data_IF_326604911405
#
_entry.id   IF_326604911405
#
_cell.length_a   1.000
_cell.length_b   1.000
_cell.length_c   1.000
_cell.angle_alpha   90.00
_cell.angle_beta   90.00
_cell.angle_gamma   90.00
#
_symmetry.space_group_name_H-M   'P 1'
#
loop_
_entity.id
_entity.type
_entity.pdbx_description
1 polymer ?
#
# COMPACT_ATOMS: atom_id res chain seq x y z
N UNK A 1 -2.17 -61.06 46.85
CA UNK A 1 -1.20 -60.02 47.30
C UNK A 1 0.49 -60.17 46.27
N UNK A 2 0.34 -59.27 44.98
CA UNK A 2 0.08 -58.21 44.34
C UNK A 2 0.28 -58.00 42.90
N UNK A 3 0.30 -57.40 42.34
CA UNK A 3 -0.18 -56.14 42.40
C UNK A 3 -1.12 -55.57 41.25
N UNK A 4 -1.97 -54.56 41.20
CA UNK A 4 -2.59 -53.76 40.13
C UNK A 4 -1.71 -53.05 39.57
N UNK A 5 -1.66 -52.72 38.49
CA UNK A 5 -1.45 -51.64 37.29
C UNK A 5 -2.35 -50.54 37.27
N UNK A 6 -2.10 -49.44 38.21
CA UNK A 6 -3.05 -48.46 37.89
C UNK A 6 -2.25 -47.71 36.62
N UNK A 7 -3.53 -47.52 35.34
CA UNK A 7 -3.50 -46.81 34.35
C UNK A 7 -3.29 -45.12 35.32
N UNK A 8 -2.53 -44.30 34.43
CA UNK A 8 -2.55 -42.61 35.36
C UNK A 8 -3.82 -42.39 34.19
N UNK A 9 -4.29 -42.16 35.09
CA UNK A 9 -5.51 -41.27 34.92
C UNK A 9 -5.21 -39.61 33.82
N UNK A 10 -5.14 -39.39 32.47
CA UNK A 10 -4.90 -38.94 32.04
C UNK A 10 -5.22 -37.36 32.24
N UNK A 11 -4.65 -36.59 32.73
CA UNK A 11 -4.96 -35.04 33.37
C UNK A 11 -5.14 -34.53 32.01
N UNK A 12 -7.44 -34.33 31.88
CA UNK A 12 -7.69 -33.54 31.21
C UNK A 12 -6.59 -32.18 31.20
N UNK A 13 -6.14 -32.00 29.61
CA UNK A 13 -5.93 -30.63 29.73
C UNK A 13 -6.68 -29.33 28.94
N UNK A 14 -6.79 -28.62 29.76
CA UNK A 14 -7.82 -27.61 29.27
C UNK A 14 -7.86 -26.70 27.76
N UNK A 15 -8.41 -27.29 26.82
CA UNK A 15 -8.27 -26.52 25.53
C UNK A 15 -7.68 -25.19 25.76
N UNK A 16 -6.18 -25.02 24.46
CA UNK A 16 -6.31 -23.63 24.54
C UNK A 16 -7.12 -22.82 24.12
N UNK A 17 -6.72 -21.06 24.69
CA UNK A 17 -8.08 -20.40 24.41
C UNK A 17 -8.19 -20.35 23.02
N UNK A 18 -9.62 -20.84 22.39
CA UNK A 18 -10.03 -20.55 21.12
C UNK A 18 -10.61 -19.13 20.86
N UNK A 19 -9.82 -18.53 19.74
CA UNK A 19 -10.37 -17.37 19.87
C UNK A 19 -11.46 -17.27 18.78
N UNK A 20 -12.47 -17.59 19.38
CA UNK A 20 -14.08 -17.12 18.72
C UNK A 20 -14.02 -15.80 18.04
N UNK A 21 -13.72 -15.50 16.50
CA UNK A 21 -14.36 -14.23 16.05
C UNK A 21 -15.51 -13.86 15.61
N UNK A 22 -16.33 -13.00 16.09
CA UNK A 22 -17.61 -12.97 16.16
C UNK A 22 -17.62 -12.55 14.84
N UNK A 23 -18.43 -13.54 13.58
CA UNK A 23 -18.47 -13.26 12.13
C UNK A 23 -17.72 -13.30 11.38
N UNK A 24 -18.17 -13.57 10.07
CA UNK A 24 -17.13 -14.04 8.87
C UNK A 24 -15.93 -12.46 9.40
N UNK A 25 -14.61 -12.83 9.31
CA UNK A 25 -13.55 -11.56 8.54
C UNK A 25 -14.45 -11.22 7.08
N UNK A 26 -13.97 -9.87 6.90
CA UNK A 26 -13.21 -9.62 5.69
C UNK A 26 -13.09 -10.37 4.59
N UNK A 27 -14.25 -10.41 3.51
CA UNK A 27 -13.84 -11.46 2.41
C UNK A 27 -12.60 -11.37 1.38
N UNK A 28 -11.89 -12.81 1.43
CA UNK A 28 -10.60 -12.41 1.09
C UNK A 28 -10.58 -12.44 -0.29
N UNK A 29 -11.63 -12.55 -1.41
CA UNK A 29 -12.00 -12.58 -2.74
C UNK A 29 -11.41 -11.75 -3.63
N UNK A 30 -11.26 -10.13 -3.34
CA UNK A 30 -11.11 -9.14 -3.57
C UNK A 30 -9.44 -8.98 -3.99
N UNK A 31 -8.46 -9.75 -2.85
CA UNK A 31 -7.23 -9.83 -2.46
C UNK A 31 -6.65 -11.15 -3.84
N UNK A 32 -7.67 -11.93 -3.08
CA UNK A 32 -7.39 -13.49 -4.33
C UNK A 32 -7.17 -12.93 -5.79
N UNK A 33 -8.22 -12.16 -6.44
CA UNK A 33 -8.69 -11.93 -7.35
C UNK A 33 -7.47 -11.07 -7.60
N UNK A 34 -7.46 -9.98 -7.31
CA UNK A 34 -6.25 -9.47 -7.94
C UNK A 34 -5.04 -10.59 -7.91
N UNK A 35 -4.23 -10.79 -6.79
CA UNK A 35 -3.35 -11.83 -7.18
C UNK A 35 -3.42 -12.59 -8.69
N UNK A 36 -4.25 -13.29 -8.57
CA UNK A 36 -4.46 -14.31 -9.57
C UNK A 36 -4.31 -13.25 -10.91
N UNK A 37 -5.20 -11.93 -11.12
CA UNK A 37 -5.52 -11.27 -12.22
C UNK A 37 -4.09 -10.84 -12.49
N UNK A 38 -2.87 -10.67 -11.42
CA UNK A 38 -1.48 -10.56 -11.77
C UNK A 38 -0.71 -11.81 -12.09
N UNK A 39 -1.21 -12.84 -11.96
CA UNK A 39 -0.35 -14.27 -12.42
C UNK A 39 -0.63 -14.20 -13.78
N UNK A 40 -1.84 -14.22 -14.43
CA UNK A 40 -2.31 -14.58 -15.41
C UNK A 40 -1.45 -13.16 -16.61
N UNK A 41 -1.54 -12.09 -16.11
CA UNK A 41 -0.47 -11.45 -16.73
C UNK A 41 0.74 -11.02 -16.55
N UNK A 42 1.60 -12.12 -15.77
CA UNK A 42 3.17 -12.20 -15.61
C UNK A 42 3.69 -12.98 -16.35
N UNK A 43 3.27 -13.69 -17.54
CA UNK A 43 3.96 -13.98 -18.78
C UNK A 43 3.48 -13.88 -19.95
N UNK A 44 4.29 -13.62 -21.24
CA UNK A 44 3.87 -12.96 -22.10
C UNK A 44 3.65 -14.60 -23.15
N UNK A 45 3.66 -14.47 -24.69
CA UNK A 45 3.22 -15.85 -25.23
C UNK A 45 4.51 -16.30 -25.61
N UNK A 46 5.60 -16.13 -25.18
CA UNK A 46 7.01 -17.30 -25.13
C UNK A 46 6.95 -17.40 -23.61
N UNK A 47 6.81 -17.01 -22.76
CA UNK A 47 6.68 -17.56 -21.67
C UNK A 47 7.86 -17.26 -20.90
N UNK A 48 8.29 -16.02 -20.98
CA UNK A 48 8.76 -15.00 -20.77
C UNK A 48 8.14 -13.88 -20.07
N UNK A 49 9.17 -13.59 -18.63
CA UNK A 49 7.95 -12.74 -17.24
C UNK A 49 7.88 -11.71 -17.85
N UNK A 50 6.45 -10.73 -18.26
CA UNK A 50 6.18 -9.32 -18.26
C UNK A 50 6.95 -8.28 -17.54
N UNK A 51 7.25 -7.28 -17.64
CA UNK A 51 7.88 -6.24 -16.46
C UNK A 51 6.63 -5.66 -15.81
N UNK A 52 6.63 -6.04 -14.68
CA UNK A 52 5.58 -5.30 -13.82
C UNK A 52 6.23 -5.17 -12.33
N UNK A 53 6.09 -3.59 -11.85
CA UNK A 53 6.69 -3.77 -10.59
C UNK A 53 6.49 -4.90 -9.63
N UNK A 54 5.31 -5.05 -9.24
CA UNK A 54 5.33 -6.72 -8.21
C UNK A 54 6.07 -7.79 -8.32
N UNK A 55 6.04 -7.98 -10.25
CA UNK A 55 6.92 -9.17 -10.53
C UNK A 55 8.43 -8.77 -10.16
N UNK A 56 9.04 -7.70 -10.58
CA UNK A 56 10.43 -7.45 -10.93
C UNK A 56 11.03 -7.14 -9.41
N UNK A 57 10.13 -6.90 -8.28
CA UNK A 57 10.43 -6.59 -6.46
C UNK A 57 10.91 -8.50 -6.31
N UNK A 58 9.59 -9.59 -6.54
CA UNK A 58 9.89 -11.04 -6.78
C UNK A 58 10.66 -11.64 -7.12
N UNK A 59 11.43 -10.95 -8.41
CA UNK A 59 12.21 -11.35 -9.28
C UNK A 59 13.87 -11.03 -8.83
N UNK A 60 14.13 -9.93 -7.80
CA UNK A 60 14.89 -9.30 -7.65
C UNK A 60 15.38 -8.39 -8.87
N UNK A 61 14.69 -8.10 -9.73
CA UNK A 61 15.01 -6.97 -11.00
C UNK A 61 15.25 -5.30 -10.03
N UNK A 62 16.27 -5.35 -10.60
CA UNK A 62 16.57 -3.25 -10.05
C UNK A 62 15.56 -2.62 -10.95
N UNK A 63 14.98 -2.05 -9.93
CA UNK A 63 14.16 -0.63 -11.04
C UNK A 63 14.49 -0.51 -12.12
N UNK A 64 12.92 -0.42 -12.72
CA UNK A 64 13.63 0.05 -14.44
C UNK A 64 13.31 1.56 -14.29
N UNK A 65 14.41 2.05 -15.13
CA UNK A 65 14.09 3.72 -15.46
C UNK A 65 14.16 3.84 -16.85
N UNK A 66 13.89 4.86 -16.79
CA UNK A 66 13.21 6.01 -18.28
C UNK A 66 14.90 6.33 -19.05
N UNK A 67 15.37 6.22 -19.55
CA UNK A 67 16.86 6.63 -19.76
C UNK A 67 18.51 6.35 -19.27
N UNK A 68 19.53 6.53 -19.87
CA UNK A 68 20.71 5.48 -19.56
C UNK A 68 21.06 5.29 -17.84
N UNK A 69 20.67 6.98 -17.39
CA UNK A 69 21.45 6.98 -15.84
C UNK A 69 21.32 6.49 -15.08
N UNK A 70 22.15 6.18 -13.81
CA UNK A 70 21.51 5.45 -12.73
C UNK A 70 20.34 6.20 -11.52
N UNK A 71 20.04 5.45 -10.80
CA UNK A 71 19.21 6.00 -9.61
C UNK A 71 19.82 7.75 -9.28
N UNK A 72 19.07 8.32 -9.23
CA UNK A 72 19.95 9.75 -8.42
C UNK A 72 20.29 9.75 -6.89
N UNK A 73 21.79 10.08 -7.12
CA UNK A 73 21.87 10.10 -5.39
C UNK A 73 21.53 11.23 -4.73
N UNK A 74 21.67 11.18 -3.13
CA UNK A 74 21.60 11.85 -2.31
C UNK A 74 22.49 12.70 -2.36
N UNK A 75 21.68 14.23 -2.50
CA UNK A 75 22.94 15.28 -2.30
C UNK A 75 22.42 16.30 -0.79
N UNK A 76 23.56 16.56 -0.28
CA UNK A 76 23.20 17.20 1.07
C UNK A 76 21.85 16.60 2.01
N UNK A 77 21.83 15.06 2.15
CA UNK A 77 21.01 14.66 2.96
C UNK A 77 19.38 15.10 2.01
N UNK A 78 18.85 15.65 1.00
CA UNK A 78 17.63 15.70 0.79
C UNK A 78 17.53 14.63 0.02
N UNK A 79 16.98 13.77 0.83
CA UNK A 79 16.20 12.29 0.00
C UNK A 79 14.85 12.59 -0.70
N UNK A 80 14.42 13.75 0.22
CA UNK A 80 12.82 13.77 -0.89
C UNK A 80 12.80 14.38 -2.28
N UNK A 81 14.11 15.09 -2.42
CA UNK A 81 14.38 15.11 -3.74
C UNK A 81 15.07 14.40 -4.48
N UNK A 82 15.96 13.52 -4.36
CA UNK A 82 16.54 12.42 -4.64
C UNK A 82 14.88 11.21 -4.86
N UNK A 83 14.25 11.20 -3.96
CA UNK A 83 13.24 10.18 -4.76
C UNK A 83 12.58 10.53 -5.39
N UNK A 84 12.36 11.28 -5.49
CA UNK A 84 11.53 12.42 -6.15
C UNK A 84 11.95 11.96 -7.78
N UNK A 85 13.18 12.69 -7.56
CA UNK A 85 13.79 12.41 -9.37
C UNK A 85 13.58 10.60 -9.83
N UNK A 86 13.78 9.93 -8.88
CA UNK A 86 14.09 9.10 -8.77
C UNK A 86 12.40 8.23 -9.46
N UNK A 87 11.33 8.79 -8.84
CA UNK A 87 10.09 8.18 -9.19
C UNK A 87 9.64 8.60 -10.47
N UNK A 88 9.98 9.91 -10.71
CA UNK A 88 9.65 10.83 -12.24
C UNK A 88 10.33 9.64 -13.44
N UNK A 89 11.69 9.48 -12.98
CA UNK A 89 11.79 8.26 -13.82
C UNK A 89 12.25 6.97 -13.69
N UNK A 90 11.20 6.37 -13.33
CA UNK A 90 10.50 5.20 -13.09
C UNK A 90 9.87 4.51 -14.70
N UNK A 91 10.10 3.62 -15.11
CA UNK A 91 9.32 3.19 -16.35
C UNK A 91 8.30 2.51 -15.80
N UNK A 92 7.17 2.62 -15.76
CA UNK A 92 6.36 1.94 -14.78
C UNK A 92 7.36 0.63 -13.68
N UNK A 93 7.75 1.13 -12.77
CA UNK A 93 8.59 -0.36 -12.08
C UNK A 93 8.20 0.28 -10.79
N UNK A 94 9.43 0.28 -9.59
CA UNK A 94 9.21 0.34 -8.48
C UNK A 94 10.16 0.95 -7.72
N UNK A 95 10.09 1.81 -6.53
CA UNK A 95 11.37 2.52 -5.86
C UNK A 95 11.16 1.41 -4.54
N UNK A 96 12.07 0.59 -4.38
CA UNK A 96 12.56 0.76 -2.71
C UNK A 96 13.62 1.57 -1.74
N UNK A 97 12.47 2.47 -0.77
CA UNK A 97 13.33 3.19 0.33
C UNK A 97 13.04 2.43 1.71
N UNK A 98 14.60 2.36 1.99
CA UNK A 98 14.57 1.91 3.34
C UNK A 98 14.94 2.48 4.68
N UNK A 99 14.89 3.07 5.53
CA UNK A 99 15.68 3.62 6.62
C UNK A 99 14.90 2.74 8.15
N UNK A 100 15.72 2.71 8.63
CA UNK A 100 16.04 2.36 10.34
C UNK A 100 14.54 3.02 11.03
N UNK A 101 14.06 2.53 12.24
CA UNK A 101 13.10 3.32 13.15
C UNK A 101 13.26 4.64 13.19
N UNK A 102 12.18 5.86 13.20
CA UNK A 102 12.80 7.12 13.40
C UNK A 102 13.37 7.89 12.35
N UNK A 103 13.91 7.44 11.35
CA UNK A 103 14.29 8.09 9.85
C UNK A 103 13.80 8.76 9.24
N UNK A 104 12.47 9.48 9.51
CA UNK A 104 11.96 10.41 9.32
C UNK A 104 11.08 9.45 7.69
N UNK A 105 11.33 8.55 7.73
CA UNK A 105 10.30 8.12 6.44
C UNK A 105 9.32 8.60 5.85
N UNK A 106 8.20 9.28 6.79
CA UNK A 106 6.93 9.28 7.07
C UNK A 106 6.80 10.90 6.51
N UNK A 107 7.88 11.33 6.57
CA UNK A 107 8.20 12.90 6.82
C UNK A 107 9.13 12.65 4.86
N UNK A 108 9.35 12.31 4.99
CA UNK A 108 9.86 12.36 3.74
C UNK A 108 9.03 11.92 2.48
N UNK A 109 8.47 10.83 2.84
CA UNK A 109 7.15 10.25 1.80
C UNK A 109 6.17 11.38 1.61
N UNK A 110 5.79 11.96 2.70
CA UNK A 110 4.69 13.50 2.41
C UNK A 110 5.47 13.94 1.73
N UNK A 111 6.57 14.60 1.22
CA UNK A 111 7.21 15.73 1.00
C UNK A 111 7.17 15.38 -0.41
N UNK A 112 8.03 13.83 -0.87
CA UNK A 112 7.33 13.01 -2.56
C UNK A 112 6.27 13.11 -2.53
N UNK A 113 5.26 12.66 -1.95
CA UNK A 113 3.70 12.44 -2.36
C UNK A 113 3.34 13.85 -2.68
N UNK A 114 3.63 14.88 -1.37
CA UNK A 114 3.02 16.33 -1.93
C UNK A 114 3.63 16.77 -3.15
N UNK A 115 4.49 16.89 -3.73
CA UNK A 115 5.41 17.19 -4.88
C UNK A 115 4.69 16.45 -6.30
N UNK A 116 4.90 15.23 -6.00
CA UNK A 116 3.62 14.18 -6.95
C UNK A 116 2.26 14.51 -7.34
N UNK A 117 1.79 14.85 -6.31
CA UNK A 117 -0.09 15.34 -6.51
C UNK A 117 0.17 16.84 -7.06
N UNK A 118 1.16 17.98 -6.36
CA UNK A 118 0.94 19.19 -6.91
C UNK A 118 1.50 19.13 -8.72
N UNK A 119 2.72 18.09 -8.72
CA UNK A 119 1.90 18.05 -10.38
C UNK A 119 1.06 17.38 -11.20
N UNK A 120 0.13 16.78 -10.60
CA UNK A 120 -0.93 16.69 -11.06
C UNK A 120 -1.21 15.13 -11.31
N UNK A 121 -0.02 14.32 -10.37
CA UNK A 121 -0.20 12.88 -10.37
C UNK A 121 -1.32 12.26 -9.43
N UNK A 122 -2.47 11.20 -9.32
CA UNK A 122 -2.85 10.32 -8.29
C UNK A 122 -1.92 9.27 -7.71
N UNK A 123 -1.87 9.35 -6.43
CA UNK A 123 -1.05 8.72 -5.67
C UNK A 123 -1.99 7.64 -4.75
N UNK A 124 -1.72 6.33 -4.69
CA UNK A 124 -2.26 5.23 -3.46
C UNK A 124 -1.23 5.24 -2.46
N UNK A 125 -1.54 5.41 -1.51
CA UNK A 125 -1.35 5.13 -0.11
C UNK A 125 -1.71 3.91 0.47
N UNK A 126 -0.88 3.01 0.14
CA UNK A 126 -1.59 1.47 1.31
C UNK A 126 -0.47 1.09 2.39
N UNK A 127 -0.99 0.87 3.04
CA UNK A 127 -0.28 0.43 4.75
C UNK A 127 -1.30 -0.46 5.45
N UNK A 128 -0.71 -1.61 6.48
CA UNK A 128 -1.60 -2.73 7.14
C UNK A 128 -2.39 -2.45 8.61
N UNK A 129 -2.90 -0.45 8.30
CA UNK A 129 -4.04 0.05 9.71
C UNK A 129 -4.31 1.19 9.34
N UNK A 130 -5.38 1.34 9.04
CA UNK A 130 -6.16 3.08 9.35
C UNK A 130 -5.32 3.85 9.79
N UNK A 131 -4.28 3.66 11.17
CA UNK A 131 -3.38 5.20 11.95
C UNK A 131 -2.47 5.02 10.82
N UNK A 132 -1.99 4.10 10.36
CA UNK A 132 -0.85 4.22 9.43
C UNK A 132 -0.88 5.31 8.23
N UNK A 133 -2.38 4.84 7.42
CA UNK A 133 -2.48 5.60 6.85
C UNK A 133 -3.01 6.81 6.83
N UNK A 134 -3.76 6.95 7.80
CA UNK A 134 -3.65 8.96 8.07
C UNK A 134 -2.73 9.37 8.46
N UNK A 135 -1.79 8.73 8.92
CA UNK A 135 -0.40 9.79 9.63
C UNK A 135 0.35 9.86 8.18
N UNK A 136 0.23 9.55 7.29
CA UNK A 136 1.34 9.88 6.29
C UNK A 136 0.48 10.73 5.12
N UNK A 137 -0.96 10.52 5.25
CA UNK A 137 -2.18 11.54 4.87
C UNK A 137 -2.27 12.41 5.42
N UNK A 138 -2.07 12.88 6.96
CA UNK A 138 -1.70 13.95 7.70
C UNK A 138 -0.45 14.62 7.65
N UNK A 139 0.53 13.90 7.36
CA UNK A 139 1.68 14.37 7.15
C UNK A 139 1.93 15.33 5.83
N UNK A 140 1.16 14.73 4.50
CA UNK A 140 1.21 15.41 3.55
C UNK A 140 0.40 16.62 3.11
N UNK A 141 -1.02 16.60 4.40
CA UNK A 141 -1.49 17.92 4.79
C UNK A 141 -0.40 19.01 5.24
N UNK A 142 0.59 18.58 6.44
CA UNK A 142 1.01 18.68 7.43
C UNK A 142 2.25 19.46 6.85
N UNK A 143 2.91 18.98 5.43
CA UNK A 143 3.67 18.81 4.77
C UNK A 143 3.52 20.37 3.73
N UNK A 144 2.42 20.87 3.27
CA UNK A 144 1.03 21.67 2.78
C UNK A 144 0.54 21.30 1.59
N UNK A 145 0.08 19.92 1.63
CA UNK A 145 -0.75 19.60 0.43
C UNK A 145 -2.25 19.81 0.55
N UNK A 146 -2.92 20.16 0.03
CA UNK A 146 -4.44 21.03 -0.14
C UNK A 146 -5.36 19.81 0.66
N UNK A 147 -6.02 19.84 1.87
CA UNK A 147 -6.42 18.80 2.43
C UNK A 147 -7.63 18.57 1.55
N UNK A 148 -8.03 19.19 0.56
CA UNK A 148 -9.05 19.15 -0.45
C UNK A 148 -8.79 17.89 -1.30
N UNK A 149 -7.35 17.75 -1.67
CA UNK A 149 -6.99 16.98 -3.00
C UNK A 149 -6.11 15.12 -1.94
N UNK A 150 -6.77 15.55 -0.24
CA UNK A 150 -6.26 14.39 0.60
C UNK A 150 -7.69 13.15 0.81
N UNK A 151 -8.10 12.11 0.46
CA UNK A 151 -8.91 11.57 0.19
C UNK A 151 -9.05 9.96 0.75
N UNK A 152 -10.10 9.39 1.38
CA UNK A 152 -9.57 8.13 1.76
C UNK A 152 -11.23 7.55 1.99
N UNK A 153 -11.76 6.14 2.16
CA UNK A 153 -12.87 5.85 2.08
C UNK A 153 -13.48 6.32 3.74
N UNK A 154 -14.18 6.69 3.75
CA UNK A 154 -15.58 6.73 4.66
C UNK A 154 -15.50 5.67 5.82
N UNK A 155 -14.85 5.72 7.00
CA UNK A 155 -15.01 5.36 8.08
C UNK A 155 -15.48 5.70 9.33
N UNK A 156 -15.78 4.89 10.62
CA UNK A 156 -16.65 5.14 11.84
C UNK A 156 -15.56 5.76 12.62
N UNK A 157 -15.67 7.05 12.42
CA UNK A 157 -14.70 8.38 13.32
C UNK A 157 -13.60 8.36 12.88
N UNK A 158 -12.53 9.14 13.52
CA UNK A 158 -11.09 9.74 14.00
C UNK A 158 -11.07 10.81 13.05
N UNK A 159 -9.81 11.68 13.39
CA UNK A 159 -9.49 13.20 13.28
C UNK A 159 -8.66 13.16 12.10
N UNK A 160 -8.63 12.83 11.31
CA UNK A 160 -8.11 12.42 9.56
C UNK A 160 -8.84 13.89 8.97
N UNK A 161 -7.47 15.16 8.21
CA UNK A 161 -7.39 16.03 8.08
C UNK A 161 -8.16 16.46 6.46
N UNK A 162 -8.39 14.96 5.79
CA UNK A 162 -8.71 15.14 4.49
C UNK A 162 -9.89 14.54 4.12
N UNK A 163 -10.74 14.33 2.91
CA UNK A 163 -11.62 14.22 3.03
C UNK A 163 -12.27 12.54 3.35
N UNK A 164 -13.45 12.26 3.78
CA UNK A 164 -13.75 10.82 3.64
C UNK A 164 -14.91 10.51 2.78
N UNK A 165 -14.77 9.68 1.78
CA UNK A 165 -15.72 9.72 0.98
C UNK A 165 -16.55 8.50 1.02
N UNK A 166 -17.53 7.86 0.72
CA UNK A 166 -18.39 6.98 0.26
C UNK A 166 -17.37 6.26 -0.73
N UNK A 167 -17.87 4.74 -1.60
CA UNK A 167 -17.65 4.75 -2.27
C UNK A 167 -17.82 5.53 -4.24
N UNK A 168 -18.99 6.04 -4.09
CA UNK A 168 -18.96 6.27 -5.30
C UNK A 168 -18.45 7.58 -5.51
N UNK A 169 -18.03 8.81 -4.64
CA UNK A 169 -17.34 9.93 -4.11
C UNK A 169 -15.84 9.54 -4.65
N UNK A 170 -15.80 8.51 -3.94
CA UNK A 170 -14.08 8.20 -4.10
C UNK A 170 -13.47 7.63 -5.41
N UNK A 171 -14.49 7.14 -6.38
CA UNK A 171 -14.50 6.63 -7.71
C UNK A 171 -14.51 7.84 -8.06
N UNK A 172 -15.39 8.94 -8.39
CA UNK A 172 -15.41 9.86 -8.87
C UNK A 172 -14.14 11.18 -8.55
N UNK A 173 -13.69 10.70 -7.27
CA UNK A 173 -12.25 11.48 -6.90
C UNK A 173 -10.98 11.05 -8.37
N UNK A 174 -11.00 9.49 -7.58
CA UNK A 174 -10.32 9.41 -8.44
C UNK A 174 -9.99 8.60 -9.56
N UNK A 175 -11.35 9.17 -10.51
CA UNK A 175 -11.43 9.02 -11.82
C UNK A 175 -11.22 10.45 -12.75
N UNK A 176 -11.28 11.41 -11.80
CA UNK A 176 -11.46 12.78 -11.65
C UNK A 176 -9.77 13.73 -12.56
N UNK A 177 -10.08 14.61 -13.08
CA UNK A 177 -8.91 15.61 -13.52
C UNK A 177 -7.88 16.08 -12.54
N UNK A 178 -6.79 16.37 -12.43
CA UNK A 178 -5.84 16.90 -11.78
C UNK A 178 -5.53 15.78 -10.49
N UNK A 179 -4.19 15.91 -9.64
CA UNK A 179 -3.66 14.99 -8.82
C UNK A 179 -4.47 14.89 -7.35
N UNK A 180 -4.09 13.71 -6.86
CA UNK A 180 -4.88 13.41 -6.05
C UNK A 180 -4.05 12.17 -4.78
N UNK A 181 -4.06 12.29 -4.05
CA UNK A 181 -3.70 11.36 -2.84
C UNK A 181 -5.22 10.57 -2.15
N UNK A 182 -4.93 9.49 -2.53
CA UNK A 182 -5.81 8.39 -2.06
C UNK A 182 -4.98 7.54 -1.04
N UNK A 183 -5.50 7.48 0.31
CA UNK A 183 -5.56 6.63 1.06
C UNK A 183 -6.38 5.31 1.60
N UNK A 184 -6.07 4.14 1.43
CA UNK A 184 -6.98 2.99 1.87
C UNK A 184 -6.24 1.47 2.14
N UNK A 185 -6.56 1.10 2.82
CA UNK A 185 -6.11 -0.65 2.99
C UNK A 185 -5.82 -1.18 1.72
N UNK A 186 -5.52 -2.43 1.96
CA UNK A 186 -5.12 -3.60 0.67
C UNK A 186 -6.64 -3.43 0.22
N UNK A 187 -7.45 -3.59 0.73
CA UNK A 187 -8.94 -4.10 0.08
C UNK A 187 -9.55 -2.84 -0.19
N UNK A 188 -9.23 -1.56 -0.15
CA UNK A 188 -9.87 -0.43 -0.56
C UNK A 188 -8.90 -0.31 -1.98
N UNK A 189 -7.84 -0.15 -2.25
CA UNK A 189 -6.93 -0.02 -3.49
C UNK A 189 -7.00 -1.23 -4.59
N UNK A 190 -7.94 -2.34 -3.94
CA UNK A 190 -8.20 -3.58 -5.24
C UNK A 190 -9.56 -3.75 -5.41
N UNK A 191 -10.30 -2.63 -4.83
CA UNK A 191 -11.49 -2.60 -5.26
C UNK A 191 -12.05 -1.79 -6.56
N UNK A 192 -12.25 -2.19 -7.48
CA UNK A 192 -12.55 -1.49 -8.53
C UNK A 192 -13.72 -0.42 -8.75
N UNK A 193 -15.12 -0.88 -7.66
CA UNK A 193 -15.60 0.15 -7.50
C UNK A 193 -15.45 1.44 -6.83
N UNK A 194 -13.88 1.86 -6.41
CA UNK A 194 -13.58 2.90 -5.86
C UNK A 194 -12.26 3.21 -6.20
N UNK A 195 -11.21 2.38 -6.49
CA UNK A 195 -10.20 2.71 -7.59
C UNK A 195 -9.82 1.55 -8.43
N UNK A 196 -9.83 2.50 -9.71
CA UNK A 196 -9.94 1.55 -10.86
C UNK A 196 -8.58 1.01 -11.22
N UNK A 197 -8.12 0.19 -11.67
CA UNK A 197 -7.12 -0.92 -12.20
C UNK A 197 -6.43 0.40 -13.10
N UNK A 198 -5.29 0.49 -12.88
CA UNK A 198 -4.24 1.40 -13.73
C UNK A 198 -5.18 3.14 -13.43
N UNK A 199 -5.86 3.23 -12.43
CA UNK A 199 -6.34 4.42 -11.92
C UNK A 199 -5.12 5.98 -11.33
N UNK A 200 -4.43 5.12 -11.08
CA UNK A 200 -3.39 5.53 -9.97
C UNK A 200 -1.98 5.59 -10.61
N UNK A 201 -0.76 6.50 -10.69
CA UNK A 201 0.25 7.24 -11.36
C UNK A 201 1.21 6.73 -10.38
N UNK A 202 1.34 6.86 -9.30
CA UNK A 202 1.83 5.86 -7.96
C UNK A 202 1.45 5.08 -7.10
#
# INVERSE_FOLDING_TARGET
LPASVDDPVAEGHDPPPVALSIGPGPSPQPLARAVLALARQAFDGDGELVPQPALDVLVRRPPRLVGPDPLPAVTDGDFAAAIEAAVRRLDRSYLAVQGPPGTGKTWTGARVVRALVEDGWKVGVVAQGHRTIEQLLDEAIGAGLDPERVVKRADRGGDHRGRKLGDRDLLAAVTGEGGLLVGGTSYDLVNDHRVPAGSLDL
#
